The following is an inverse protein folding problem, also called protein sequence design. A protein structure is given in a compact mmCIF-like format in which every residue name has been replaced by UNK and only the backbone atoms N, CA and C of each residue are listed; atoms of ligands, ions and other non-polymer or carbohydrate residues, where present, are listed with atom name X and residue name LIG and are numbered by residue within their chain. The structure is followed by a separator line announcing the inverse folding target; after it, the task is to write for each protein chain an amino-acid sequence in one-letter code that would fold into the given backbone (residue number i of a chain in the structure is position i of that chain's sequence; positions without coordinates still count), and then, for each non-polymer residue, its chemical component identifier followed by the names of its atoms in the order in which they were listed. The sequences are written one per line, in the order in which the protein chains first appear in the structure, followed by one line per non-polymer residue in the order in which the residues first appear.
data_IF_916102535261
#
_entry.id   IF_916102535261
#
_cell.length_a   1.000
_cell.length_b   1.000
_cell.length_c   1.000
_cell.angle_alpha   90.00
_cell.angle_beta   90.00
_cell.angle_gamma   90.00
#
_symmetry.space_group_name_H-M   'P 1'
#
loop_
_entity.id
_entity.type
_entity.pdbx_description
1 polymer ?
2 non-polymer ?
3 non-polymer ?
4 water ?
#
# COMPACT_ATOMS: atom_id res chain seq x y z
N UNK A 2 -1.28 -30.33 -14.54
CA UNK A 2 -0.40 -29.49 -13.75
C UNK A 2 0.05 -28.29 -14.57
N UNK A 3 -0.04 -27.10 -14.00
CA UNK A 3 0.35 -25.89 -14.73
C UNK A 3 1.85 -25.73 -14.84
N UNK A 4 2.30 -25.07 -15.90
CA UNK A 4 3.72 -24.78 -16.08
C UNK A 4 4.18 -23.72 -15.11
N UNK A 5 3.24 -22.90 -14.64
CA UNK A 5 3.56 -21.83 -13.71
C UNK A 5 2.38 -21.50 -12.79
N UNK A 6 2.69 -21.11 -11.57
CA UNK A 6 1.68 -20.59 -10.66
C UNK A 6 1.39 -19.16 -11.07
N UNK A 7 0.17 -18.69 -10.86
CA UNK A 7 -0.17 -17.33 -11.25
C UNK A 7 0.58 -16.33 -10.37
N UNK A 8 0.69 -15.10 -10.84
CA UNK A 8 1.51 -14.08 -10.18
C UNK A 8 1.12 -13.85 -8.73
N UNK A 9 -0.18 -13.81 -8.46
CA UNK A 9 -0.68 -13.61 -7.11
C UNK A 9 -0.21 -14.70 -6.15
N UNK A 10 -0.21 -15.94 -6.62
CA UNK A 10 0.23 -17.06 -5.79
C UNK A 10 1.72 -16.97 -5.49
N UNK A 11 2.51 -16.63 -6.51
CA UNK A 11 3.94 -16.48 -6.35
C UNK A 11 4.26 -15.39 -5.32
N UNK A 12 3.59 -14.26 -5.44
CA UNK A 12 3.78 -13.16 -4.50
C UNK A 12 3.31 -13.52 -3.09
N UNK A 13 2.12 -14.11 -3.00
CA UNK A 13 1.58 -14.56 -1.72
C UNK A 13 2.52 -15.54 -1.01
N UNK A 14 2.97 -16.55 -1.74
CA UNK A 14 3.86 -17.56 -1.17
C UNK A 14 5.19 -16.95 -0.70
N UNK A 15 5.68 -15.97 -1.46
CA UNK A 15 6.90 -15.28 -1.09
C UNK A 15 6.76 -14.55 0.24
N UNK A 16 5.69 -13.79 0.37
CA UNK A 16 5.46 -13.02 1.59
C UNK A 16 4.94 -13.87 2.76
N UNK A 17 4.62 -15.13 2.47
CA UNK A 17 4.30 -16.09 3.53
C UNK A 17 5.52 -16.92 3.92
N UNK A 18 6.60 -16.75 3.18
CA UNK A 18 7.83 -17.50 3.46
C UNK A 18 9.01 -16.56 3.74
N UNK A 19 10.06 -16.68 2.94
CA UNK A 19 11.28 -15.90 3.20
C UNK A 19 11.04 -14.40 3.04
N UNK A 20 10.07 -14.02 2.22
CA UNK A 20 9.74 -12.61 2.03
C UNK A 20 9.21 -11.99 3.30
N UNK A 21 8.48 -12.77 4.10
CA UNK A 21 7.99 -12.28 5.38
C UNK A 21 9.15 -11.92 6.28
N UNK A 22 10.11 -12.83 6.41
CA UNK A 22 11.26 -12.62 7.28
C UNK A 22 12.06 -11.40 6.86
N UNK A 23 12.27 -11.24 5.56
CA UNK A 23 13.09 -10.15 5.06
C UNK A 23 12.38 -8.80 5.18
N UNK A 24 11.11 -8.76 4.83
CA UNK A 24 10.38 -7.50 4.87
C UNK A 24 9.92 -7.08 6.26
N UNK A 25 9.69 -8.04 7.15
CA UNK A 25 9.41 -7.72 8.55
C UNK A 25 10.61 -7.00 9.13
N UNK A 26 11.80 -7.43 8.72
CA UNK A 26 13.04 -6.81 9.20
C UNK A 26 13.20 -5.42 8.60
N UNK A 27 13.05 -5.31 7.29
CA UNK A 27 13.18 -4.02 6.62
C UNK A 27 12.19 -3.00 7.17
N UNK A 28 10.93 -3.41 7.31
CA UNK A 28 9.88 -2.54 7.81
C UNK A 28 9.87 -2.41 9.33
N UNK A 29 10.76 -3.15 9.99
CA UNK A 29 10.80 -3.16 11.44
C UNK A 29 12.08 -2.53 11.99
N UNK A 30 12.62 -3.13 13.04
CA UNK A 30 13.84 -2.64 13.67
C UNK A 30 14.95 -3.69 13.59
N UNK A 31 16.17 -3.28 13.85
CA UNK A 31 17.28 -4.21 13.86
C UNK A 31 18.21 -4.06 12.68
N UNK A 32 19.34 -4.73 12.77
CA UNK A 32 20.40 -4.66 11.77
C UNK A 32 19.91 -5.01 10.36
N UNK A 33 20.34 -4.21 9.39
CA UNK A 33 20.10 -4.48 7.98
C UNK A 33 21.35 -4.10 7.21
N UNK A 34 21.53 -4.65 6.01
CA UNK A 34 22.64 -4.22 5.17
C UNK A 34 22.34 -2.83 4.59
N UNK A 35 23.34 -2.20 3.98
CA UNK A 35 23.16 -0.81 3.57
C UNK A 35 22.10 -0.63 2.47
N UNK A 36 21.88 -1.67 1.69
CA UNK A 36 20.82 -1.65 0.68
C UNK A 36 19.45 -1.69 1.34
N UNK A 37 19.28 -2.63 2.27
CA UNK A 37 18.05 -2.78 3.01
C UNK A 37 17.73 -1.54 3.84
N UNK A 38 18.79 -0.92 4.39
CA UNK A 38 18.63 0.29 5.20
C UNK A 38 18.11 1.43 4.33
N UNK A 39 18.63 1.51 3.10
CA UNK A 39 18.19 2.52 2.14
C UNK A 39 16.71 2.33 1.81
N UNK A 40 16.30 1.08 1.65
CA UNK A 40 14.91 0.76 1.37
C UNK A 40 14.01 1.10 2.56
N UNK A 41 14.48 0.77 3.77
CA UNK A 41 13.76 1.10 4.99
C UNK A 41 13.50 2.60 5.08
N UNK A 42 14.54 3.39 4.89
CA UNK A 42 14.44 4.85 4.96
C UNK A 42 13.54 5.42 3.86
N UNK A 43 13.71 4.93 2.64
CA UNK A 43 12.90 5.39 1.52
C UNK A 43 11.42 5.08 1.71
N UNK A 44 11.14 3.85 2.12
CA UNK A 44 9.77 3.43 2.37
C UNK A 44 9.14 4.25 3.49
N UNK A 45 9.92 4.55 4.53
CA UNK A 45 9.42 5.37 5.62
C UNK A 45 9.06 6.78 5.12
N UNK A 46 9.82 7.29 4.16
CA UNK A 46 9.53 8.59 3.58
C UNK A 46 8.22 8.57 2.81
N UNK A 47 7.98 7.49 2.06
CA UNK A 47 6.75 7.34 1.31
C UNK A 47 5.55 7.31 2.25
N UNK A 48 5.65 6.50 3.30
CA UNK A 48 4.60 6.42 4.31
C UNK A 48 4.35 7.79 4.95
N UNK A 49 5.41 8.44 5.40
CA UNK A 49 5.28 9.74 6.05
C UNK A 49 4.68 10.80 5.14
N UNK A 50 5.02 10.76 3.84
CA UNK A 50 4.48 11.70 2.87
C UNK A 50 2.97 11.54 2.72
N UNK A 51 2.52 10.30 2.68
CA UNK A 51 1.09 10.04 2.54
C UNK A 51 0.32 10.42 3.79
N UNK A 52 0.85 10.05 4.95
CA UNK A 52 0.24 10.46 6.22
C UNK A 52 0.14 11.99 6.29
N UNK A 53 1.20 12.67 5.87
CA UNK A 53 1.23 14.13 5.89
C UNK A 53 0.15 14.74 4.99
N UNK A 54 -0.06 14.15 3.81
CA UNK A 54 -1.11 14.61 2.91
C UNK A 54 -2.46 14.54 3.60
N UNK A 55 -2.73 13.39 4.22
CA UNK A 55 -4.04 13.12 4.80
C UNK A 55 -4.29 13.97 6.05
N UNK A 56 -3.24 14.18 6.84
CA UNK A 56 -3.32 15.04 8.02
C UNK A 56 -3.57 16.48 7.60
N UNK A 57 -2.93 16.91 6.52
CA UNK A 57 -3.05 18.29 6.04
C UNK A 57 -4.46 18.66 5.62
N UNK A 58 -5.24 17.67 5.17
CA UNK A 58 -6.60 17.91 4.71
C UNK A 58 -7.54 18.30 5.86
N UNK A 59 -7.21 17.87 7.07
CA UNK A 59 -7.98 18.25 8.25
C UNK A 59 -9.17 17.37 8.55
N UNK A 60 -9.42 16.36 7.71
CA UNK A 60 -10.60 15.52 7.85
C UNK A 60 -10.28 14.06 8.14
N UNK A 61 -9.06 13.79 8.56
CA UNK A 61 -8.63 12.42 8.81
C UNK A 61 -9.35 11.70 9.97
N UNK A 62 -9.60 12.40 11.10
CA UNK A 62 -10.34 11.70 12.16
C UNK A 62 -11.72 11.23 11.69
N UNK A 63 -11.96 9.93 11.77
CA UNK A 63 -13.24 9.35 11.39
C UNK A 63 -13.34 8.99 9.92
N UNK A 64 -12.30 9.31 9.15
CA UNK A 64 -12.31 9.04 7.71
C UNK A 64 -12.19 7.54 7.42
N UNK A 65 -13.03 7.03 6.52
CA UNK A 65 -12.96 5.63 6.14
C UNK A 65 -11.87 5.41 5.09
N UNK A 66 -10.85 4.65 5.47
CA UNK A 66 -9.69 4.43 4.62
C UNK A 66 -9.45 2.94 4.40
N UNK A 67 -9.27 2.56 3.15
CA UNK A 67 -8.86 1.20 2.80
C UNK A 67 -7.38 1.19 2.48
N UNK A 68 -6.64 0.35 3.20
CA UNK A 68 -5.20 0.17 2.96
C UNK A 68 -5.01 -1.21 2.32
N UNK A 69 -4.95 -1.24 1.00
CA UNK A 69 -4.89 -2.48 0.24
C UNK A 69 -3.46 -2.94 0.01
N UNK A 70 -3.14 -4.15 0.47
CA UNK A 70 -1.77 -4.64 0.48
C UNK A 70 -1.00 -3.97 1.61
N UNK A 71 -1.59 -4.01 2.80
CA UNK A 71 -1.12 -3.22 3.94
C UNK A 71 0.20 -3.68 4.55
N UNK A 72 0.68 -4.85 4.15
CA UNK A 72 1.93 -5.38 4.69
C UNK A 72 1.85 -5.56 6.19
N UNK A 73 2.86 -5.06 6.92
CA UNK A 73 2.88 -5.16 8.37
C UNK A 73 2.27 -3.93 9.04
N UNK A 74 1.49 -3.18 8.26
CA UNK A 74 0.73 -2.04 8.81
C UNK A 74 1.50 -0.74 8.95
N UNK A 75 2.57 -0.59 8.17
CA UNK A 75 3.41 0.60 8.24
C UNK A 75 2.63 1.88 8.00
N UNK A 76 1.62 1.83 7.14
CA UNK A 76 0.76 2.98 6.90
C UNK A 76 -0.51 2.93 7.76
N UNK A 77 -1.08 1.73 7.89
CA UNK A 77 -2.34 1.55 8.62
C UNK A 77 -2.28 2.07 10.06
N UNK A 78 -1.19 1.74 10.75
CA UNK A 78 -1.05 2.12 12.15
C UNK A 78 -0.97 3.64 12.37
N UNK A 79 -0.06 4.34 11.67
CA UNK A 79 -0.08 5.79 11.89
C UNK A 79 -1.36 6.51 11.45
N UNK A 80 -2.06 5.97 10.45
CA UNK A 80 -3.35 6.57 10.08
C UNK A 80 -4.37 6.37 11.20
N UNK A 81 -4.38 5.19 11.80
CA UNK A 81 -5.27 4.90 12.91
C UNK A 81 -4.93 5.76 14.13
N UNK A 82 -3.63 5.95 14.36
CA UNK A 82 -3.16 6.81 15.44
C UNK A 82 -3.69 8.24 15.26
N UNK A 83 -3.83 8.66 14.01
CA UNK A 83 -4.31 10.01 13.70
C UNK A 83 -5.84 10.08 13.66
N UNK A 84 -6.50 8.96 13.95
CA UNK A 84 -7.95 8.95 14.07
C UNK A 84 -8.74 8.36 12.92
N UNK A 85 -8.06 7.92 11.87
CA UNK A 85 -8.76 7.33 10.72
C UNK A 85 -9.39 6.00 11.08
N UNK A 86 -10.48 5.66 10.38
CA UNK A 86 -11.07 4.33 10.47
C UNK A 86 -10.47 3.50 9.36
N UNK A 87 -9.47 2.70 9.72
CA UNK A 87 -8.64 2.02 8.74
C UNK A 87 -9.00 0.56 8.56
N UNK A 88 -9.16 0.16 7.31
CA UNK A 88 -9.43 -1.22 6.95
C UNK A 88 -8.28 -1.72 6.10
N UNK A 89 -7.35 -2.43 6.73
CA UNK A 89 -6.18 -2.92 6.06
C UNK A 89 -6.34 -4.36 5.64
N UNK A 90 -5.81 -4.70 4.47
CA UNK A 90 -5.87 -6.07 4.00
C UNK A 90 -4.62 -6.41 3.21
N UNK A 91 -4.26 -7.68 3.23
CA UNK A 91 -3.08 -8.15 2.51
C UNK A 91 -3.29 -9.59 2.11
N UNK A 92 -2.71 -9.99 0.98
CA UNK A 92 -2.88 -11.34 0.47
C UNK A 92 -2.12 -12.35 1.33
N UNK A 93 -1.14 -11.86 2.08
CA UNK A 93 -0.30 -12.71 2.92
C UNK A 93 -0.77 -12.74 4.37
N UNK A 94 -1.14 -13.93 4.84
CA UNK A 94 -1.60 -14.10 6.22
C UNK A 94 -0.48 -13.79 7.21
N UNK A 95 0.77 -14.07 6.85
CA UNK A 95 1.89 -13.78 7.73
C UNK A 95 2.07 -12.27 7.93
N UNK A 96 2.01 -11.52 6.85
CA UNK A 96 2.12 -10.07 6.93
C UNK A 96 0.97 -9.48 7.76
N UNK A 97 -0.25 -9.94 7.48
CA UNK A 97 -1.44 -9.53 8.21
C UNK A 97 -1.32 -9.80 9.70
N UNK A 98 -0.84 -11.00 10.04
CA UNK A 98 -0.68 -11.39 11.43
C UNK A 98 0.28 -10.48 12.16
N UNK A 99 1.36 -10.10 11.49
CA UNK A 99 2.34 -9.20 12.08
C UNK A 99 1.75 -7.80 12.25
N UNK A 100 0.98 -7.36 11.27
CA UNK A 100 0.32 -6.05 11.35
C UNK A 100 -0.56 -5.97 12.59
N UNK A 101 -1.34 -7.01 12.83
CA UNK A 101 -2.21 -7.05 14.00
C UNK A 101 -1.41 -7.07 15.30
N UNK A 102 -0.31 -7.82 15.31
CA UNK A 102 0.56 -7.88 16.48
C UNK A 102 1.15 -6.51 16.78
N UNK A 103 1.67 -5.85 15.76
CA UNK A 103 2.27 -4.52 15.93
C UNK A 103 1.21 -3.50 16.36
N UNK A 104 0.00 -3.64 15.82
CA UNK A 104 -1.09 -2.73 16.16
C UNK A 104 -1.52 -2.89 17.60
N UNK A 105 -1.72 -4.13 18.04
CA UNK A 105 -2.14 -4.42 19.41
C UNK A 105 -1.12 -3.90 20.43
N UNK A 106 0.16 -4.02 20.09
CA UNK A 106 1.24 -3.62 20.99
C UNK A 106 1.27 -2.11 21.20
N UNK A 107 0.98 -1.35 20.16
CA UNK A 107 1.14 0.10 20.22
C UNK A 107 -0.18 0.85 20.41
N UNK A 108 -1.28 0.23 20.00
CA UNK A 108 -2.58 0.90 20.07
C UNK A 108 -3.47 0.35 21.18
N UNK A 109 -3.12 -0.82 21.70
CA UNK A 109 -3.91 -1.48 22.74
C UNK A 109 -5.37 -1.63 22.34
N UNK A 110 -6.27 -1.02 23.11
CA UNK A 110 -7.70 -1.13 22.84
C UNK A 110 -8.30 0.17 22.31
N UNK A 111 -7.43 1.06 21.83
CA UNK A 111 -7.88 2.29 21.21
C UNK A 111 -8.29 2.07 19.78
N UNK A 112 -8.17 3.12 18.98
CA UNK A 112 -8.54 3.05 17.57
C UNK A 112 -7.55 2.18 16.78
N UNK A 113 -7.83 0.89 16.71
CA UNK A 113 -7.01 -0.04 15.93
C UNK A 113 -7.51 -0.12 14.50
N UNK A 114 -6.60 -0.34 13.54
CA UNK A 114 -7.11 -0.70 12.21
C UNK A 114 -7.73 -2.08 12.29
N UNK A 115 -8.57 -2.42 11.31
CA UNK A 115 -9.07 -3.77 11.13
C UNK A 115 -8.24 -4.45 10.05
N UNK A 116 -7.74 -5.65 10.31
CA UNK A 116 -6.90 -6.35 9.34
C UNK A 116 -7.54 -7.65 8.83
N UNK A 117 -7.43 -7.87 7.53
CA UNK A 117 -8.01 -9.04 6.89
C UNK A 117 -7.03 -9.64 5.89
N UNK A 118 -7.00 -10.97 5.81
CA UNK A 118 -6.23 -11.62 4.76
C UNK A 118 -7.11 -11.78 3.53
N UNK A 119 -6.74 -11.07 2.46
CA UNK A 119 -7.53 -11.08 1.23
C UNK A 119 -6.76 -10.48 0.06
N UNK A 120 -6.95 -11.07 -1.12
CA UNK A 120 -6.48 -10.48 -2.37
C UNK A 120 -7.26 -9.19 -2.60
N UNK A 121 -6.55 -8.11 -2.90
CA UNK A 121 -7.19 -6.80 -3.04
C UNK A 121 -8.25 -6.78 -4.15
N UNK A 122 -8.10 -7.68 -5.12
CA UNK A 122 -9.06 -7.78 -6.21
C UNK A 122 -10.40 -8.36 -5.76
N UNK A 123 -10.43 -8.87 -4.53
CA UNK A 123 -11.66 -9.46 -3.98
C UNK A 123 -12.33 -8.57 -2.94
N UNK A 124 -11.75 -7.40 -2.69
CA UNK A 124 -12.30 -6.47 -1.71
C UNK A 124 -13.64 -5.91 -2.18
N UNK A 125 -14.53 -5.66 -1.23
CA UNK A 125 -15.82 -5.06 -1.53
C UNK A 125 -16.06 -3.83 -0.68
N UNK A 126 -17.28 -3.31 -0.72
CA UNK A 126 -17.63 -2.14 0.08
C UNK A 126 -17.17 -0.84 -0.54
N UNK A 127 -17.38 0.26 0.19
CA UNK A 127 -17.03 1.58 -0.29
C UNK A 127 -16.28 2.38 0.77
N UNK A 128 -15.29 3.14 0.33
CA UNK A 128 -14.46 3.94 1.22
C UNK A 128 -14.32 5.35 0.67
N UNK A 129 -14.07 6.31 1.54
CA UNK A 129 -13.74 7.65 1.07
C UNK A 129 -12.41 7.60 0.32
N UNK A 130 -11.42 6.99 0.95
CA UNK A 130 -10.06 6.96 0.42
C UNK A 130 -9.53 5.52 0.37
N UNK A 131 -9.00 5.14 -0.78
CA UNK A 131 -8.36 3.85 -0.95
C UNK A 131 -6.89 4.08 -1.25
N UNK A 132 -6.02 3.35 -0.55
CA UNK A 132 -4.58 3.53 -0.69
C UNK A 132 -3.89 2.21 -1.01
N UNK A 133 -2.98 2.24 -1.97
CA UNK A 133 -2.22 1.05 -2.36
C UNK A 133 -0.77 1.44 -2.61
N UNK A 134 0.08 1.23 -1.62
CA UNK A 134 1.48 1.66 -1.68
C UNK A 134 2.44 0.50 -1.90
N UNK A 135 3.30 0.63 -2.90
CA UNK A 135 4.37 -0.33 -3.16
C UNK A 135 3.87 -1.77 -3.31
N UNK A 136 2.72 -1.92 -3.95
CA UNK A 136 2.14 -3.23 -4.20
C UNK A 136 2.16 -3.54 -5.69
N UNK A 137 1.84 -2.52 -6.50
CA UNK A 137 1.75 -2.67 -7.95
C UNK A 137 3.07 -3.09 -8.59
N UNK A 138 4.17 -2.86 -7.88
CA UNK A 138 5.50 -3.23 -8.34
C UNK A 138 5.63 -4.75 -8.59
N UNK A 139 4.73 -5.52 -7.98
CA UNK A 139 4.79 -6.98 -8.10
C UNK A 139 4.03 -7.54 -9.30
N UNK A 140 3.45 -6.65 -10.11
CA UNK A 140 2.61 -7.08 -11.22
C UNK A 140 2.90 -6.33 -12.51
N UNK A 141 2.77 -7.01 -13.66
CA UNK A 141 2.92 -6.34 -14.96
C UNK A 141 1.79 -5.34 -15.19
N UNK A 142 1.99 -4.40 -16.10
CA UNK A 142 1.06 -3.28 -16.30
C UNK A 142 -0.38 -3.71 -16.58
N UNK A 143 -0.55 -4.78 -17.35
CA UNK A 143 -1.89 -5.29 -17.68
C UNK A 143 -2.64 -5.70 -16.42
N UNK A 144 -1.97 -6.42 -15.53
CA UNK A 144 -2.60 -6.85 -14.28
C UNK A 144 -2.76 -5.68 -13.33
N UNK A 145 -1.77 -4.78 -13.32
CA UNK A 145 -1.84 -3.59 -12.48
C UNK A 145 -3.04 -2.73 -12.88
N UNK A 146 -3.33 -2.70 -14.18
CA UNK A 146 -4.48 -1.96 -14.69
C UNK A 146 -5.79 -2.49 -14.11
N UNK A 147 -5.94 -3.82 -14.12
CA UNK A 147 -7.14 -4.46 -13.57
C UNK A 147 -7.25 -4.20 -12.08
N UNK A 148 -6.10 -4.23 -11.39
CA UNK A 148 -6.07 -3.97 -9.96
C UNK A 148 -6.48 -2.54 -9.63
N UNK A 149 -5.94 -1.59 -10.38
CA UNK A 149 -6.28 -0.18 -10.19
C UNK A 149 -7.76 0.06 -10.44
N UNK A 150 -8.30 -0.55 -11.49
CA UNK A 150 -9.71 -0.41 -11.82
C UNK A 150 -10.59 -0.95 -10.69
N UNK A 151 -10.19 -2.06 -10.09
CA UNK A 151 -10.97 -2.60 -8.99
C UNK A 151 -10.90 -1.70 -7.76
N UNK A 152 -9.70 -1.23 -7.44
CA UNK A 152 -9.51 -0.32 -6.31
C UNK A 152 -10.32 0.95 -6.50
N UNK A 153 -10.35 1.44 -7.74
CA UNK A 153 -11.10 2.65 -8.07
C UNK A 153 -12.59 2.45 -7.77
N UNK A 154 -13.09 1.24 -8.01
CA UNK A 154 -14.51 0.94 -7.77
C UNK A 154 -14.87 0.96 -6.29
N UNK A 155 -13.85 0.90 -5.43
CA UNK A 155 -14.08 0.93 -3.99
C UNK A 155 -13.98 2.35 -3.44
N UNK A 156 -13.44 3.26 -4.24
CA UNK A 156 -13.15 4.61 -3.78
C UNK A 156 -14.25 5.61 -4.15
N UNK A 157 -14.96 6.08 -3.13
CA UNK A 157 -15.99 7.11 -3.33
C UNK A 157 -15.37 8.42 -3.81
N UNK A 158 -14.19 8.74 -3.31
CA UNK A 158 -13.59 10.05 -3.58
C UNK A 158 -12.13 10.02 -4.02
N UNK A 159 -11.32 9.20 -3.37
CA UNK A 159 -9.87 9.31 -3.55
C UNK A 159 -9.14 7.97 -3.61
N UNK A 160 -8.19 7.88 -4.54
CA UNK A 160 -7.32 6.72 -4.66
C UNK A 160 -5.86 7.20 -4.66
N UNK A 161 -5.06 6.66 -3.75
CA UNK A 161 -3.65 7.00 -3.69
C UNK A 161 -2.82 5.77 -4.02
N UNK A 162 -1.90 5.91 -4.97
CA UNK A 162 -1.06 4.80 -5.42
C UNK A 162 0.40 5.19 -5.41
N UNK A 163 1.27 4.20 -5.20
CA UNK A 163 2.69 4.40 -5.47
C UNK A 163 3.23 3.25 -6.33
N UNK A 164 4.23 3.57 -7.15
CA UNK A 164 4.80 2.60 -8.07
C UNK A 164 6.22 3.02 -8.43
N UNK A 165 7.00 2.07 -8.94
CA UNK A 165 8.32 2.38 -9.45
C UNK A 165 8.18 2.82 -10.89
N UNK A 166 8.55 4.08 -11.18
CA UNK A 166 8.37 4.60 -12.55
C UNK A 166 9.33 3.97 -13.55
N UNK A 167 8.85 3.78 -14.77
CA UNK A 167 9.65 3.16 -15.83
C UNK A 167 10.54 4.18 -16.50
N UNK A 189 8.81 -10.95 -10.93
CA UNK A 189 9.65 -10.30 -9.93
C UNK A 189 9.17 -8.87 -9.63
N UNK A 190 9.98 -7.89 -9.98
CA UNK A 190 9.61 -6.48 -9.84
C UNK A 190 9.28 -5.88 -11.20
N UNK A 191 8.29 -4.99 -11.22
CA UNK A 191 7.88 -4.35 -12.47
C UNK A 191 7.85 -2.84 -12.31
N UNK A 192 8.36 -2.14 -13.31
CA UNK A 192 8.22 -0.69 -13.39
C UNK A 192 7.00 -0.37 -14.24
N UNK A 193 6.36 0.75 -13.95
CA UNK A 193 5.21 1.18 -14.73
C UNK A 193 5.40 2.60 -15.21
N UNK A 194 5.01 2.86 -16.46
CA UNK A 194 5.06 4.21 -17.00
C UNK A 194 4.00 5.06 -16.32
N UNK A 195 4.40 6.26 -15.90
CA UNK A 195 3.45 7.19 -15.28
C UNK A 195 2.31 7.52 -16.24
N UNK A 196 2.62 7.60 -17.53
CA UNK A 196 1.61 7.87 -18.54
C UNK A 196 0.55 6.76 -18.55
N UNK A 197 0.98 5.52 -18.36
CA UNK A 197 0.06 4.39 -18.31
C UNK A 197 -0.80 4.44 -17.06
N UNK A 198 -0.19 4.72 -15.91
CA UNK A 198 -0.92 4.80 -14.66
C UNK A 198 -1.94 5.94 -14.68
N UNK A 199 -1.55 7.09 -15.21
CA UNK A 199 -2.46 8.23 -15.31
C UNK A 199 -3.63 7.92 -16.26
N UNK A 200 -3.34 7.19 -17.33
CA UNK A 200 -4.36 6.81 -18.30
C UNK A 200 -5.41 5.90 -17.66
N UNK A 201 -4.94 4.90 -16.92
CA UNK A 201 -5.83 3.97 -16.23
C UNK A 201 -6.69 4.70 -15.21
N UNK A 202 -6.09 5.62 -14.47
CA UNK A 202 -6.83 6.41 -13.50
C UNK A 202 -7.88 7.28 -14.18
N UNK A 203 -7.50 7.90 -15.30
CA UNK A 203 -8.42 8.70 -16.08
C UNK A 203 -9.57 7.89 -16.63
N UNK A 204 -9.28 6.68 -17.09
CA UNK A 204 -10.31 5.79 -17.62
C UNK A 204 -11.34 5.43 -16.55
N UNK A 205 -10.91 5.45 -15.29
CA UNK A 205 -11.79 5.12 -14.18
C UNK A 205 -12.46 6.33 -13.53
N UNK A 206 -12.27 7.50 -14.15
CA UNK A 206 -12.95 8.71 -13.72
C UNK A 206 -12.23 9.51 -12.66
N UNK A 207 -10.91 9.35 -12.59
CA UNK A 207 -10.10 10.05 -11.60
C UNK A 207 -9.13 11.03 -12.25
N UNK A 208 -8.97 12.19 -11.62
CA UNK A 208 -7.97 13.16 -12.04
C UNK A 208 -6.86 13.23 -10.99
N UNK A 209 -5.67 13.63 -11.42
CA UNK A 209 -4.53 13.69 -10.51
C UNK A 209 -4.55 14.98 -9.69
N UNK A 210 -4.39 14.86 -8.38
CA UNK A 210 -4.25 16.00 -7.49
C UNK A 210 -2.80 16.14 -7.07
N UNK A 211 -2.50 15.88 -5.80
CA UNK A 211 -1.12 15.93 -5.34
C UNK A 211 -0.30 14.77 -5.89
N UNK A 212 1.00 14.99 -6.05
CA UNK A 212 1.91 13.90 -6.39
C UNK A 212 3.16 14.03 -5.54
N UNK A 213 3.92 12.95 -5.47
CA UNK A 213 5.14 12.94 -4.70
C UNK A 213 6.15 12.01 -5.34
N UNK A 214 7.35 12.00 -4.79
CA UNK A 214 8.40 11.15 -5.31
C UNK A 214 9.43 10.89 -4.23
N UNK A 215 9.65 9.61 -3.93
CA UNK A 215 10.73 9.24 -3.02
C UNK A 215 11.87 8.69 -3.87
N UNK A 216 13.05 9.27 -3.71
CA UNK A 216 14.21 8.85 -4.48
C UNK A 216 15.41 8.67 -3.56
N UNK A 217 15.79 7.42 -3.36
CA UNK A 217 17.04 7.12 -2.66
C UNK A 217 17.92 6.30 -3.59
N UNK A 218 18.97 5.72 -3.05
CA UNK A 218 19.92 4.96 -3.87
C UNK A 218 19.31 3.69 -4.45
N UNK A 219 18.51 2.99 -3.65
CA UNK A 219 17.96 1.70 -4.05
C UNK A 219 16.44 1.63 -3.98
N UNK A 220 15.81 2.77 -3.71
CA UNK A 220 14.37 2.83 -3.57
C UNK A 220 13.79 4.00 -4.34
N UNK A 221 12.85 3.70 -5.22
CA UNK A 221 12.22 4.73 -6.05
C UNK A 221 10.71 4.52 -6.05
N UNK A 222 9.98 5.51 -5.56
CA UNK A 222 8.54 5.38 -5.45
C UNK A 222 7.85 6.68 -5.85
N UNK A 223 7.12 6.62 -6.96
CA UNK A 223 6.33 7.74 -7.44
C UNK A 223 4.94 7.64 -6.81
N UNK A 224 4.47 8.71 -6.19
CA UNK A 224 3.20 8.70 -5.48
C UNK A 224 2.19 9.60 -6.19
N UNK A 225 1.01 9.05 -6.48
CA UNK A 225 -0.06 9.83 -7.11
C UNK A 225 -1.31 9.84 -6.24
N UNK A 226 -1.85 11.03 -5.99
CA UNK A 226 -3.15 11.17 -5.38
C UNK A 226 -4.17 11.41 -6.48
N UNK A 227 -5.14 10.53 -6.61
CA UNK A 227 -6.18 10.66 -7.62
C UNK A 227 -7.51 10.93 -6.95
N UNK A 228 -8.25 11.88 -7.51
CA UNK A 228 -9.55 12.26 -6.95
C UNK A 228 -10.65 12.12 -8.00
N UNK A 229 -11.78 11.55 -7.59
CA UNK A 229 -12.91 11.34 -8.49
C UNK A 229 -13.47 12.69 -8.95
N UNK A 230 -13.50 12.88 -10.26
CA UNK A 230 -13.96 14.14 -10.83
C UNK A 230 -15.43 14.09 -11.22
X LIG B 1 1.73 -1.34 1.37
X LIG B 1 2.63 -1.81 2.42
X LIG B 1 3.63 -0.72 2.79
X LIG B 1 3.96 0.14 1.98
X LIG B 1 4.14 -0.70 3.91
X LIG B 1 3.34 -3.11 2.04
X LIG B 1 4.20 -3.09 0.77
X LIG B 1 5.05 -4.67 0.50
X LIG B 1 6.38 -4.18 -0.63
X LIG B 1 3.93 -5.45 -0.68
X LIG B 1 2.75 -6.12 0.02
X LIG B 1 1.70 -6.27 -0.92
X LIG B 1 3.08 -7.50 0.55
X LIG B 1 2.72 -7.56 1.91
X LIG B 1 2.19 -8.43 -0.24
X LIG B 1 1.71 -9.52 0.54
X LIG B 1 1.07 -7.50 -0.67
X LIG B 1 0.36 -7.95 -1.87
X LIG B 1 0.89 -8.40 -3.05
X LIG B 1 -0.11 -8.71 -3.89
X LIG B 1 -1.29 -8.46 -3.27
X LIG B 1 -2.61 -8.60 -3.66
X LIG B 1 -2.90 -9.06 -4.88
X LIG B 1 -3.62 -8.26 -2.79
X LIG B 1 -3.32 -7.79 -1.53
X LIG B 1 -1.99 -7.65 -1.14
X LIG B 1 -1.00 -7.98 -2.00
X LIG C 1 11.67 -6.61 13.24
X LIG C 1 11.28 -5.67 14.20
X LIG C 1 12.51 -7.69 13.92
X LIG C 1 13.87 -7.30 13.91
X LIG C 1 12.37 -9.01 13.18
X LIG C 1 13.13 -8.98 11.99
#
# INVERSE_FOLDING_TARGET
MTNAALDDKTIVRDYFNSTGFDRWRRIYGDGQVNFVQKDIRVGHQQTVDSVVAWLVADGNLPGLLVCDAGCGVGSLSIPLAQAGALVYGSDISEKMVGEAQQKAQEVLAYGNQPTFMTQDLAQLGGKYDTVICLDVLIHYPTEEASAMISHLASLADRRLILSFAPKTLGLTVLKKIGGLFPGPSKTTRAYQHKEADIRKILGDNGFSIARTGMTSTRFYYSRILEAVRSLEHHHHHH
SAM N CA C O OXT CB CG SD CE C5' C4' O4' C3' O3' C2' O2' C1' N9 C8 N7 C5 C6 N6 N1 C2 N3 C4
GOL C1 O1 C2 O2 C3 O3
#
